data_IF_440758521191
#
_entry.id   IF_440758521191
#
_cell.length_a   1.000
_cell.length_b   1.000
_cell.length_c   1.000
_cell.angle_alpha   90.00
_cell.angle_beta   90.00
_cell.angle_gamma   90.00
#
_symmetry.space_group_name_H-M   'P 1'
#
loop_
_entity.id
_entity.type
_entity.pdbx_description
1 polymer ?
#
# COMPACT_ATOMS: atom_id res chain seq x y z
N UNK A 1 6.57 -28.33 25.06
CA UNK A 1 6.08 -27.50 24.18
C UNK A 1 7.12 -27.69 22.93
N UNK A 2 6.04 -27.36 21.99
CA UNK A 2 6.92 -27.50 20.05
C UNK A 2 7.33 -26.23 20.12
N UNK A 3 8.27 -26.19 19.49
CA UNK A 3 9.50 -24.76 19.36
C UNK A 3 8.56 -24.71 17.65
N UNK A 4 8.00 -23.89 18.05
CA UNK A 4 6.76 -22.81 17.08
C UNK A 4 8.32 -22.51 15.78
N UNK A 5 9.06 -22.89 14.98
CA UNK A 5 9.89 -22.45 13.98
C UNK A 5 8.51 -21.51 13.73
N UNK A 6 9.51 -19.94 13.32
CA UNK A 6 9.17 -18.41 13.19
C UNK A 6 9.32 -18.54 11.74
N UNK A 7 8.73 -19.61 10.88
CA UNK A 7 9.25 -19.96 9.58
C UNK A 7 8.56 -18.64 8.77
N UNK A 8 9.59 -18.09 7.78
CA UNK A 8 9.15 -17.39 7.02
C UNK A 8 7.98 -17.37 6.19
N UNK A 9 6.95 -16.33 6.25
CA UNK A 9 5.30 -16.42 5.41
C UNK A 9 5.44 -16.35 4.32
N UNK A 10 6.50 -14.92 4.10
CA UNK A 10 6.50 -14.05 2.80
C UNK A 10 7.67 -14.64 2.06
N UNK A 11 6.64 -14.70 0.96
CA UNK A 11 8.03 -15.07 -0.53
C UNK A 11 8.61 -13.32 -0.40
N UNK A 12 8.20 -12.62 -0.58
CA UNK A 12 8.94 -11.21 -0.97
C UNK A 12 9.36 -10.48 0.38
N UNK A 13 11.00 -10.31 0.17
CA UNK A 13 11.42 -9.43 1.33
C UNK A 13 10.92 -7.99 1.05
N UNK A 14 10.68 -7.59 2.44
CA UNK A 14 9.78 -6.10 2.75
C UNK A 14 11.26 -5.78 3.30
N UNK A 15 10.94 -4.13 2.92
CA UNK A 15 12.45 -3.43 3.42
C UNK A 15 10.90 -2.01 4.06
N UNK A 16 11.57 -1.77 5.62
CA UNK A 16 10.88 -0.49 5.97
C UNK A 16 11.34 0.75 4.99
N UNK A 17 10.85 1.47 4.29
CA UNK A 17 11.29 2.68 3.35
C UNK A 17 10.00 2.88 3.34
N UNK A 18 10.31 4.50 3.52
CA UNK A 18 9.93 5.82 3.46
C UNK A 18 9.14 6.62 2.12
N UNK A 19 8.71 5.87 1.14
CA UNK A 19 8.97 6.43 0.00
C UNK A 19 7.55 7.01 -0.32
N UNK A 20 7.95 8.84 -0.31
CA UNK A 20 6.48 9.26 -1.30
C UNK A 20 5.93 9.22 -2.41
N UNK A 21 4.32 8.78 -2.49
CA UNK A 21 3.72 8.09 -3.42
C UNK A 21 2.79 8.87 -3.46
N UNK A 22 1.94 9.14 -4.75
CA UNK A 22 0.49 9.31 -4.95
C UNK A 22 -0.25 8.35 -5.18
N UNK A 23 -1.49 8.17 -4.21
CA UNK A 23 -2.55 6.56 -4.60
C UNK A 23 -3.78 7.72 -5.05
N UNK A 24 -4.61 6.77 -6.07
CA UNK A 24 -5.47 7.20 -6.80
C UNK A 24 -6.44 6.07 -7.16
N UNK A 25 -7.26 6.09 -6.74
CA UNK A 25 -8.87 5.55 -7.08
C UNK A 25 -9.87 5.77 -7.27
N UNK A 26 -11.18 4.85 -7.21
CA UNK A 26 -12.47 5.44 -7.32
C UNK A 26 -13.39 5.09 -6.22
N UNK A 27 -14.25 5.79 -5.76
CA UNK A 27 -15.00 5.88 -5.10
C UNK A 27 -15.74 4.99 -5.48
N UNK A 28 -17.43 4.19 -4.13
CA UNK A 28 -18.07 3.88 -4.44
C UNK A 28 -19.21 3.96 -5.41
N UNK A 29 -19.17 5.23 -5.76
CA UNK A 29 -20.36 6.28 -6.34
C UNK A 29 -19.62 5.89 -7.95
N UNK A 30 -18.78 6.02 -8.31
CA UNK A 30 -17.54 6.13 -8.99
C UNK A 30 -16.57 7.68 -9.41
N UNK A 31 -16.74 8.32 -8.33
CA UNK A 31 -15.95 9.58 -8.42
C UNK A 31 -14.79 9.07 -7.85
N UNK A 32 -13.74 9.65 -9.28
CA UNK A 32 -12.54 9.75 -8.93
C UNK A 32 -11.75 10.36 -7.76
N UNK A 33 -10.78 9.77 -7.01
CA UNK A 33 -9.72 10.45 -6.07
C UNK A 33 -8.74 10.17 -6.36
N UNK A 34 -7.52 11.46 -5.42
CA UNK A 34 -6.36 11.04 -5.61
C UNK A 34 -5.71 11.75 -4.11
N UNK A 35 -4.65 10.42 -3.24
CA UNK A 35 -4.36 10.71 -1.66
C UNK A 35 -2.57 11.48 -2.30
N UNK A 36 -1.68 12.15 -1.71
CA UNK A 36 -0.25 11.84 -1.35
C UNK A 36 -0.46 11.29 -0.08
N UNK A 37 0.86 10.10 -0.55
CA UNK A 37 1.37 9.63 1.27
C UNK A 37 2.52 9.01 1.40
N UNK A 38 3.06 8.21 2.40
CA UNK A 38 4.49 7.17 2.00
C UNK A 38 3.80 6.33 2.26
N UNK A 39 5.00 5.50 1.74
CA UNK A 39 4.70 4.08 2.42
C UNK A 39 5.68 4.09 3.79
N UNK A 40 5.28 2.76 4.46
CA UNK A 40 5.68 2.57 5.87
C UNK A 40 6.80 1.07 5.12
N UNK A 41 6.39 0.45 4.05
CA UNK A 41 7.40 -0.23 3.76
C UNK A 41 7.01 -0.77 2.10
N UNK A 42 8.21 -1.61 1.14
CA UNK A 42 8.10 -2.33 0.43
C UNK A 42 8.22 -3.37 -0.10
N UNK A 43 8.13 -4.25 -1.03
CA UNK A 43 8.30 -5.52 -1.57
C UNK A 43 8.41 -5.25 -3.18
N UNK A 44 9.19 -6.18 -3.80
CA UNK A 44 8.93 -6.65 -5.32
C UNK A 44 7.11 -7.02 -5.54
N UNK A 45 6.14 -7.51 -4.11
CA UNK A 45 4.99 -7.96 -4.55
C UNK A 45 3.57 -6.42 -3.84
N UNK A 46 4.80 -5.86 -3.14
CA UNK A 46 3.34 -4.80 -2.24
C UNK A 46 4.02 -4.20 -1.89
N UNK A 47 3.03 -3.06 -0.93
CA UNK A 47 3.56 -2.00 -0.52
C UNK A 47 2.19 -1.97 0.88
N UNK A 48 2.90 -1.27 1.98
CA UNK A 48 1.99 -0.91 2.92
C UNK A 48 2.00 0.85 3.27
N UNK A 49 0.95 1.43 3.40
CA UNK A 49 0.87 2.85 3.52
C UNK A 49 -0.09 3.48 4.34
N UNK A 50 -0.58 4.59 4.89
CA UNK A 50 -1.92 4.92 5.58
C UNK A 50 -2.63 5.66 4.67
N UNK A 51 -4.05 5.54 4.41
CA UNK A 51 -4.99 6.44 3.94
C UNK A 51 -5.78 7.07 4.57
N UNK A 52 -6.42 7.95 4.52
CA UNK A 52 -7.43 8.91 4.24
C UNK A 52 -8.98 8.41 4.09
N UNK A 53 -8.59 8.36 3.09
CA UNK A 53 -9.72 7.99 2.14
C UNK A 53 -9.87 6.18 2.40
N UNK A 54 -11.15 5.62 2.58
CA UNK A 54 -11.78 4.43 2.81
C UNK A 54 -11.72 3.95 1.54
N UNK A 55 -10.91 2.60 1.79
CA UNK A 55 -11.49 1.68 0.86
C UNK A 55 -10.90 0.17 0.88
N UNK A 56 -11.43 -0.32 0.71
CA UNK A 56 -12.37 -2.53 0.91
C UNK A 56 -11.11 -3.36 0.29
N UNK A 57 -11.34 -4.07 0.71
CA UNK A 57 -10.07 -5.25 0.36
C UNK A 57 -10.80 -5.58 -0.94
N UNK A 58 -9.88 -5.58 -2.04
CA UNK A 58 -10.27 -6.24 -3.44
C UNK A 58 -10.44 -4.80 -4.15
N UNK A 59 -10.49 -3.44 -3.65
CA UNK A 59 -10.34 -2.74 -4.45
C UNK A 59 -8.87 -2.31 -5.63
N UNK A 60 -8.76 -1.54 -6.56
CA UNK A 60 -7.91 -1.29 -7.42
C UNK A 60 -7.34 -0.27 -7.71
N UNK A 61 -6.20 -0.09 -7.04
CA UNK A 61 -5.65 1.46 -6.68
C UNK A 61 -4.58 1.96 -7.78
N UNK A 62 -4.42 3.11 -8.17
CA UNK A 62 -3.09 2.93 -9.25
C UNK A 62 -2.22 3.78 -7.74
N UNK A 63 -0.91 3.74 -8.33
CA UNK A 63 0.18 4.23 -7.08
C UNK A 63 1.00 4.08 -8.07
N UNK A 64 1.41 6.11 -7.79
CA UNK A 64 2.57 6.83 -8.05
C UNK A 64 3.82 7.28 -7.28
N UNK A 65 4.88 6.60 -7.64
CA UNK A 65 5.99 7.51 -7.15
C UNK A 65 7.34 8.24 -7.98
N UNK A 66 8.31 8.84 -8.05
CA UNK A 66 9.39 9.02 -9.03
C UNK A 66 10.55 8.17 -8.36
N UNK A 67 11.34 8.38 -9.54
CA UNK A 67 12.46 7.84 -9.02
C UNK A 67 13.92 9.12 -8.61
N UNK A 68 14.98 8.93 -8.41
CA UNK A 68 15.49 9.86 -7.98
C UNK A 68 16.23 10.38 -9.12
N UNK A 69 15.97 10.13 -10.28
CA UNK A 69 15.90 11.22 -11.48
C UNK A 69 14.84 12.23 -12.06
N UNK A 70 13.92 11.79 -10.95
CA UNK A 70 12.61 12.34 -11.37
C UNK A 70 11.26 11.93 -12.41
N UNK A 71 11.82 10.81 -13.10
CA UNK A 71 11.04 9.98 -13.62
C UNK A 71 9.99 9.43 -13.18
N UNK A 72 8.89 9.72 -13.62
CA UNK A 72 7.54 8.42 -12.78
C UNK A 72 7.52 7.02 -12.94
N UNK A 73 7.04 6.52 -12.06
CA UNK A 73 7.24 4.64 -11.33
C UNK A 73 5.36 5.12 -11.25
N UNK A 74 5.07 3.93 -12.15
CA UNK A 74 3.38 3.79 -11.67
C UNK A 74 3.19 2.58 -11.90
N UNK A 75 2.12 2.13 -11.12
CA UNK A 75 1.62 0.43 -10.67
C UNK A 75 0.03 0.47 -10.75
N UNK A 76 -0.16 -0.19 -10.89
CA UNK A 76 -1.80 -1.09 -10.12
C UNK A 76 -1.42 -1.71 -9.40
N UNK A 77 -2.38 -1.89 -8.33
CA UNK A 77 -2.35 -2.67 -6.90
C UNK A 77 -3.17 -2.74 -6.35
N UNK A 78 -3.80 -4.13 -6.02
CA UNK A 78 -4.76 -4.60 -5.19
C UNK A 78 -5.05 -4.03 -3.45
N UNK A 79 -5.86 -3.46 -3.00
CA UNK A 79 -6.04 -3.78 -1.43
C UNK A 79 -6.06 -5.20 -1.10
N UNK A 80 -4.98 -5.77 -0.01
CA UNK A 80 -5.38 -6.90 0.00
C UNK A 80 -5.71 -7.15 2.26
N UNK A 81 -4.93 -6.20 2.37
CA UNK A 81 -5.86 -5.87 3.80
C UNK A 81 -5.95 -4.53 4.03
N UNK A 82 -6.99 -4.31 5.20
CA UNK A 82 -7.13 -2.97 5.57
C UNK A 82 -6.86 -2.74 6.93
N UNK A 83 -6.31 -1.62 7.85
CA UNK A 83 -6.74 -2.17 9.54
C UNK A 83 -6.86 -0.72 10.09
N UNK A 84 -7.19 -0.11 10.79
CA UNK A 84 -7.63 0.95 11.84
C UNK A 84 -6.03 1.85 12.03
N UNK A 85 -5.78 2.47 11.59
CA UNK A 85 -4.86 3.43 12.19
C UNK A 85 -5.05 4.88 12.96
N UNK A 86 -3.88 5.63 13.13
CA UNK A 86 -4.07 6.76 14.24
C UNK A 86 -5.18 7.74 13.49
N UNK A 87 -5.94 8.48 14.41
CA UNK A 87 -6.76 9.63 13.66
C UNK A 87 -7.63 9.42 12.44
N UNK A 88 -8.27 8.51 12.18
CA UNK A 88 -9.02 8.19 11.75
C UNK A 88 -8.56 7.30 10.77
N UNK A 89 -7.47 7.47 10.48
CA UNK A 89 -6.58 7.26 9.18
C UNK A 89 -7.26 5.25 8.75
N UNK A 90 -6.61 4.69 7.50
CA UNK A 90 -6.41 2.92 7.39
C UNK A 90 -5.24 2.90 7.40
N UNK A 91 -4.60 1.94 7.49
CA UNK A 91 -3.74 1.15 6.97
C UNK A 91 -3.81 -0.37 5.89
N UNK A 92 -3.33 0.59 4.68
CA UNK A 92 -3.90 0.16 3.56
C UNK A 92 -2.20 -0.82 3.29
N UNK A 93 -2.83 -2.60 3.09
CA UNK A 93 -1.55 -2.96 2.54
C UNK A 93 -2.24 -3.49 0.92
N UNK A 94 -1.54 -3.31 0.24
CA UNK A 94 -1.92 -3.89 -1.33
C UNK A 94 -0.72 -4.51 -1.98
N UNK A 95 -1.44 -5.72 -2.84
CA UNK A 95 -0.59 -6.33 -4.14
C UNK A 95 -0.14 -5.68 -5.12
N UNK A 96 0.81 -6.01 -5.47
CA UNK A 96 0.88 -5.47 -6.95
C UNK A 96 1.31 -6.62 -8.32
#
# INVERSE_FOLDING_TARGET
MSKQINEERRFALRMALRLPIVVSGRAEEGAAWSEPTETDDISTMGTLFHLNQKVSRGDQLYLRAHRPDGSPIEVTARVVRTAPAIYGTARVGVQI
#
